data_IF_583402834934
#
_entry.id   IF_583402834934
#
_cell.length_a   1.000
_cell.length_b   1.000
_cell.length_c   1.000
_cell.angle_alpha   90.00
_cell.angle_beta   90.00
_cell.angle_gamma   90.00
#
_symmetry.space_group_name_H-M   'P 1'
#
loop_
_entity.id
_entity.type
_entity.pdbx_description
1 polymer ?
#
# COMPACT_ATOMS: atom_id res chain seq x y z
N UNK A 1 -95.39 3.54 20.75
CA UNK A 1 -95.07 4.73 19.78
C UNK A 1 -93.49 4.89 19.86
N UNK A 2 -92.93 4.40 18.70
CA UNK A 2 -92.09 4.89 17.68
C UNK A 2 -90.55 5.19 18.57
N UNK A 3 -89.25 4.37 17.78
CA UNK A 3 -89.09 3.71 16.49
C UNK A 3 -88.18 5.06 15.80
N UNK A 4 -87.10 5.09 15.78
CA UNK A 4 -86.17 5.52 14.97
C UNK A 4 -84.58 5.48 15.37
N UNK A 5 -83.93 4.56 15.19
CA UNK A 5 -83.01 4.45 14.46
C UNK A 5 -81.47 5.30 14.31
N UNK A 6 -80.53 5.01 15.13
CA UNK A 6 -79.21 3.90 14.49
C UNK A 6 -80.05 4.31 12.60
N UNK A 7 -78.26 5.10 12.18
CA UNK A 7 -78.37 5.29 10.77
C UNK A 7 -78.11 6.64 10.03
N UNK A 8 -76.75 7.42 10.80
CA UNK A 8 -75.91 8.16 9.57
C UNK A 8 -74.81 8.35 10.33
N UNK A 9 -74.11 7.25 10.54
CA UNK A 9 -72.63 6.87 10.44
C UNK A 9 -71.96 7.24 9.24
N UNK A 10 -72.23 7.46 8.22
CA UNK A 10 -71.98 6.80 6.59
C UNK A 10 -72.49 7.79 5.71
N UNK A 11 -72.25 9.11 5.78
CA UNK A 11 -71.92 10.17 4.81
C UNK A 11 -71.11 11.34 4.78
N UNK A 12 -70.08 10.55 5.34
CA UNK A 12 -68.79 11.74 5.28
C UNK A 12 -67.64 10.91 4.42
N UNK A 13 -67.79 10.17 3.58
CA UNK A 13 -67.51 9.40 2.50
C UNK A 13 -67.73 10.21 1.11
N UNK A 14 -67.33 11.36 0.96
CA UNK A 14 -67.01 12.12 -0.97
C UNK A 14 -68.82 12.20 -0.77
N UNK A 15 -69.44 13.38 -0.83
CA UNK A 15 -70.90 13.83 -1.31
C UNK A 15 -70.45 14.34 -2.81
N UNK A 16 -70.10 13.02 -3.85
CA UNK A 16 -69.44 13.57 -4.94
C UNK A 16 -71.29 14.19 -5.86
N UNK A 17 -72.22 14.73 -4.94
CA UNK A 17 -73.34 15.12 -5.68
C UNK A 17 -72.54 16.82 -6.73
N UNK A 18 -71.63 16.89 -6.61
CA UNK A 18 -71.13 18.27 -7.27
C UNK A 18 -70.67 17.97 -8.38
N UNK A 19 -70.33 16.55 -9.25
CA UNK A 19 -69.73 15.54 -10.29
C UNK A 19 -70.92 15.62 -10.58
N UNK A 20 -72.31 15.20 -10.23
CA UNK A 20 -73.42 14.89 -10.95
C UNK A 20 -74.38 16.67 -11.72
N UNK A 21 -73.67 17.52 -11.16
CA UNK A 21 -74.46 18.69 -12.29
C UNK A 21 -73.25 19.29 -13.05
N UNK A 22 -72.36 18.69 -13.06
CA UNK A 22 -71.04 18.84 -14.14
C UNK A 22 -71.29 17.90 -15.84
N UNK A 23 -71.26 18.86 -16.77
CA UNK A 23 -71.38 18.38 -18.09
C UNK A 23 -70.71 17.00 -18.23
N UNK A 24 -71.47 15.87 -18.84
CA UNK A 24 -70.39 14.31 -19.42
C UNK A 24 -69.39 14.57 -19.36
N UNK A 25 -68.86 15.61 -20.86
CA UNK A 25 -67.36 15.92 -20.97
C UNK A 25 -66.66 16.52 -20.19
N UNK A 26 -67.14 17.27 -19.25
CA UNK A 26 -66.32 18.29 -18.22
C UNK A 26 -65.43 16.88 -17.49
N UNK A 27 -66.83 15.82 -16.75
CA UNK A 27 -66.15 14.53 -15.75
C UNK A 27 -64.93 13.99 -16.88
N UNK A 28 -65.13 13.59 -18.39
CA UNK A 28 -64.22 12.94 -18.95
C UNK A 28 -62.91 13.46 -18.86
N UNK A 29 -62.93 15.11 -18.78
CA UNK A 29 -61.26 15.27 -18.67
C UNK A 29 -60.94 15.34 -17.25
N UNK A 30 -61.87 15.91 -16.30
CA UNK A 30 -61.03 15.90 -14.85
C UNK A 30 -60.22 14.40 -14.68
N UNK A 31 -61.24 13.64 -15.13
CA UNK A 31 -60.52 11.78 -14.81
C UNK A 31 -59.29 11.80 -15.82
N UNK A 32 -59.49 12.00 -16.73
CA UNK A 32 -58.08 12.61 -18.16
C UNK A 32 -56.77 12.83 -17.19
N UNK A 33 -57.28 13.97 -16.56
CA UNK A 33 -56.14 15.23 -16.12
C UNK A 33 -55.50 14.24 -14.73
N UNK A 34 -56.60 13.84 -14.01
CA UNK A 34 -55.86 12.93 -12.89
C UNK A 34 -54.97 11.60 -12.89
N UNK A 35 -55.25 11.28 -14.49
CA UNK A 35 -54.66 10.17 -14.77
C UNK A 35 -52.91 10.49 -15.18
N UNK A 36 -53.62 11.81 -15.81
CA UNK A 36 -52.11 11.99 -16.71
C UNK A 36 -51.09 12.43 -15.08
N UNK A 37 -52.10 13.31 -13.92
CA UNK A 37 -50.96 14.17 -13.24
C UNK A 37 -50.41 12.25 -12.35
N UNK A 38 -50.90 11.49 -12.14
CA UNK A 38 -50.16 10.24 -11.65
C UNK A 38 -49.60 9.64 -12.32
N UNK A 39 -49.35 9.76 -13.58
CA UNK A 39 -48.37 9.08 -14.32
C UNK A 39 -46.94 10.09 -13.90
N UNK A 40 -47.06 11.38 -13.97
CA UNK A 40 -46.38 12.45 -14.14
C UNK A 40 -45.82 12.85 -12.84
N UNK A 41 -46.22 11.72 -11.54
CA UNK A 41 -45.96 11.94 -10.24
C UNK A 41 -44.73 10.34 -10.04
N UNK A 42 -45.55 9.56 -10.87
CA UNK A 42 -44.75 8.60 -10.64
C UNK A 42 -43.40 8.23 -11.68
N UNK A 43 -43.52 8.80 -13.02
CA UNK A 43 -42.59 9.51 -13.52
C UNK A 43 -41.63 9.82 -12.69
N UNK A 44 -41.48 11.24 -11.81
CA UNK A 44 -40.65 11.72 -11.26
C UNK A 44 -40.18 10.83 -10.03
N UNK A 45 -41.53 10.59 -9.46
CA UNK A 45 -40.30 9.35 -8.00
C UNK A 45 -39.87 8.08 -8.72
N UNK A 46 -39.69 7.55 -10.51
CA UNK A 46 -39.06 6.67 -10.73
C UNK A 46 -37.80 7.52 -10.89
N UNK A 47 -37.72 9.07 -11.89
CA UNK A 47 -36.70 9.64 -12.14
C UNK A 47 -35.48 9.62 -10.55
N UNK A 48 -36.30 10.45 -9.84
CA UNK A 48 -35.52 10.61 -8.71
C UNK A 48 -35.00 8.99 -7.82
N UNK A 49 -35.75 7.81 -8.27
CA UNK A 49 -35.09 6.96 -7.39
C UNK A 49 -33.80 6.40 -8.43
N UNK A 50 -34.25 6.60 -9.55
CA UNK A 50 -32.77 6.34 -10.65
C UNK A 50 -31.77 7.33 -10.04
N UNK A 51 -31.89 8.47 -10.28
CA UNK A 51 -30.64 9.35 -9.83
C UNK A 51 -30.04 8.89 -8.65
N UNK A 52 -30.62 9.07 -7.51
CA UNK A 52 -30.53 8.26 -6.27
C UNK A 52 -29.20 7.25 -6.07
N UNK A 53 -30.08 6.30 -7.03
CA UNK A 53 -29.22 4.69 -7.23
C UNK A 53 -27.90 5.07 -7.97
N UNK A 54 -28.05 5.53 -8.76
CA UNK A 54 -26.48 6.39 -9.61
C UNK A 54 -25.58 6.55 -8.92
N UNK A 55 -25.82 7.56 -7.81
CA UNK A 55 -25.20 7.72 -7.45
C UNK A 55 -24.19 7.13 -6.46
N UNK A 56 -25.45 6.43 -5.68
CA UNK A 56 -25.42 5.64 -4.47
C UNK A 56 -24.59 4.37 -4.48
N UNK A 57 -24.41 3.79 -6.41
CA UNK A 57 -23.49 2.54 -7.52
C UNK A 57 -22.44 3.48 -7.29
N UNK A 58 -22.06 4.62 -7.65
CA UNK A 58 -20.36 5.07 -7.52
C UNK A 58 -20.18 5.26 -6.09
N UNK A 59 -20.49 5.57 -5.20
CA UNK A 59 -19.80 5.46 -4.24
C UNK A 59 -19.70 3.79 -3.67
N UNK A 60 -20.59 3.37 -3.83
CA UNK A 60 -20.39 2.00 -2.88
C UNK A 60 -19.01 1.10 -4.22
N UNK A 61 -18.80 1.68 -5.50
CA UNK A 61 -17.98 1.33 -6.66
C UNK A 61 -16.80 1.57 -6.30
N UNK A 62 -16.24 3.12 -5.60
CA UNK A 62 -15.32 3.91 -5.17
C UNK A 62 -14.84 2.93 -3.37
N UNK A 63 -15.90 2.87 -2.99
CA UNK A 63 -15.87 2.01 -1.41
C UNK A 63 -14.68 0.58 -1.71
N UNK A 64 -15.73 0.04 -2.65
CA UNK A 64 -15.02 -1.32 -2.84
C UNK A 64 -13.87 -1.59 -3.96
N UNK A 65 -13.41 -0.26 -4.42
CA UNK A 65 -12.13 0.13 -4.92
C UNK A 65 -10.80 0.25 -4.08
N UNK A 66 -11.12 1.27 -3.00
CA UNK A 66 -10.35 1.80 -1.82
C UNK A 66 -10.40 0.24 -1.60
N UNK A 67 -11.23 -0.67 -0.83
CA UNK A 67 -10.67 -1.50 -0.52
C UNK A 67 -9.71 -2.91 -0.80
N UNK A 68 -9.95 -2.74 -2.33
CA UNK A 68 -9.50 -3.90 -3.46
C UNK A 68 -7.72 -2.85 -3.47
N UNK A 69 -7.24 -1.20 -3.49
CA UNK A 69 -6.33 -1.03 -3.58
C UNK A 69 -5.48 -1.07 -2.33
N UNK A 70 -6.51 -1.13 -1.14
CA UNK A 70 -5.42 -1.51 0.22
C UNK A 70 -5.00 -2.70 0.46
N UNK A 71 -5.64 -4.06 -0.12
CA UNK A 71 -5.20 -5.43 0.09
C UNK A 71 -4.16 -5.43 -0.99
N UNK A 72 -4.28 -4.52 -2.20
CA UNK A 72 -3.11 -4.71 -3.30
C UNK A 72 -1.83 -4.03 -2.32
N UNK A 73 -2.04 -3.23 -1.52
CA UNK A 73 -0.99 -2.29 -1.14
C UNK A 73 -0.32 -3.10 0.14
N UNK A 74 -1.25 -3.30 0.68
CA UNK A 74 -0.46 -4.67 1.79
C UNK A 74 -0.07 -5.88 1.11
N UNK A 75 -0.46 -6.57 0.14
CA UNK A 75 0.69 -7.25 -0.52
C UNK A 75 1.74 -6.82 -1.57
N UNK A 76 1.93 -5.37 -2.11
CA UNK A 76 3.24 -5.42 -2.37
C UNK A 76 3.97 -4.72 -1.06
N UNK A 77 3.49 -4.01 -0.13
CA UNK A 77 4.80 -3.47 1.19
C UNK A 77 5.09 -5.38 1.66
N UNK A 78 4.40 -6.04 1.44
CA UNK A 78 4.86 -7.66 1.93
C UNK A 78 5.44 -7.89 1.00
N UNK A 79 5.42 -8.14 0.07
CA UNK A 79 6.52 -8.25 -1.24
C UNK A 79 7.77 -6.78 -1.37
N UNK A 80 7.52 -5.72 -0.88
CA UNK A 80 8.71 -4.75 -0.84
C UNK A 80 9.56 -5.81 0.38
N UNK A 81 9.13 -5.65 1.29
CA UNK A 81 9.73 -6.38 2.56
C UNK A 81 10.43 -7.57 2.51
N UNK A 82 9.90 -8.32 1.69
CA UNK A 82 10.01 -9.91 1.34
C UNK A 82 11.59 -9.38 0.51
N UNK A 83 11.51 -8.43 -0.42
CA UNK A 83 12.28 -8.19 -1.38
C UNK A 83 13.83 -7.52 -0.52
N UNK A 84 13.74 -6.97 0.18
CA UNK A 84 14.66 -6.38 1.53
C UNK A 84 15.16 -7.54 1.63
N UNK A 85 14.34 -8.50 2.67
CA UNK A 85 14.97 -9.45 3.46
C UNK A 85 16.11 -10.47 3.25
N UNK A 86 15.19 -10.41 1.44
CA UNK A 86 16.38 -11.19 0.40
C UNK A 86 17.30 -11.13 0.06
N UNK A 87 17.18 -9.84 -0.09
CA UNK A 87 18.40 -8.88 -0.94
C UNK A 87 19.44 -8.97 0.28
N UNK A 88 18.90 -9.07 1.97
CA UNK A 88 20.51 -9.42 2.84
C UNK A 88 20.51 -10.12 3.39
N UNK A 89 19.87 -11.17 3.37
CA UNK A 89 20.76 -12.34 2.84
C UNK A 89 21.07 -13.00 1.53
N UNK A 90 20.91 -12.87 0.54
CA UNK A 90 21.17 -13.32 -0.97
C UNK A 90 22.36 -12.25 -1.31
N UNK A 91 22.04 -11.04 -1.25
CA UNK A 91 23.06 -10.58 -2.00
C UNK A 91 23.36 -10.05 -3.60
N UNK A 92 21.99 -10.53 -4.25
CA UNK A 92 21.75 -10.27 -5.30
C UNK A 92 20.97 -8.93 -5.95
N UNK A 93 21.54 -7.75 -6.58
CA UNK A 93 21.24 -6.88 -7.07
C UNK A 93 19.83 -7.06 -7.94
N UNK A 94 18.92 -7.88 -8.17
CA UNK A 94 17.58 -8.60 -8.71
C UNK A 94 16.53 -7.94 -7.89
N UNK A 95 16.97 -8.28 -6.62
CA UNK A 95 15.88 -7.78 -5.30
C UNK A 95 16.16 -6.35 -5.13
N UNK A 96 16.73 -5.14 -5.60
CA UNK A 96 16.31 -3.84 -5.44
C UNK A 96 15.57 -3.42 -6.73
N UNK A 97 15.47 -4.09 -8.23
CA UNK A 97 14.37 -4.66 -8.99
C UNK A 97 13.04 -4.66 -8.61
N UNK A 98 13.22 -5.94 -7.98
CA UNK A 98 11.75 -6.25 -7.10
C UNK A 98 11.03 -5.39 -6.48
N UNK A 99 11.89 -4.89 -5.33
CA UNK A 99 11.65 -3.58 -4.26
C UNK A 99 11.17 -2.58 -5.37
N UNK A 100 12.16 -1.97 -6.05
CA UNK A 100 11.37 -0.72 -7.21
C UNK A 100 10.12 -1.01 -8.00
N UNK A 101 10.15 -2.07 -8.06
CA UNK A 101 8.13 -2.19 -9.00
C UNK A 101 7.78 -2.59 -8.23
N UNK A 102 7.40 -2.95 -6.69
CA UNK A 102 6.56 -3.10 -5.59
C UNK A 102 6.38 -1.41 -5.08
N UNK A 103 7.60 -0.94 -4.76
CA UNK A 103 7.68 0.96 -4.51
C UNK A 103 6.58 1.41 -5.60
N UNK A 104 6.83 1.39 -6.37
CA UNK A 104 5.91 1.64 -7.49
C UNK A 104 4.38 1.37 -7.85
N UNK A 105 3.82 0.78 -7.43
CA UNK A 105 2.79 -0.33 -7.36
C UNK A 105 2.39 0.45 -6.28
N UNK A 106 2.85 0.35 -5.36
CA UNK A 106 2.25 1.54 -3.89
C UNK A 106 1.68 2.40 -4.13
N UNK A 107 2.66 3.31 -4.86
CA UNK A 107 2.72 4.69 -5.21
C UNK A 107 1.27 4.99 -5.88
N UNK A 108 1.49 4.70 -7.10
CA UNK A 108 0.22 4.28 -8.16
C UNK A 108 -1.19 4.19 -7.35
N UNK A 109 -0.95 2.90 -6.69
CA UNK A 109 -2.56 2.60 -5.47
C UNK A 109 -2.30 3.66 -5.15
N UNK A 110 -1.79 4.83 -3.87
CA UNK A 110 -1.89 5.78 -3.17
C UNK A 110 -2.52 7.25 -3.89
N UNK A 111 -1.93 6.95 -5.07
CA UNK A 111 -2.65 8.21 -5.79
C UNK A 111 -3.68 7.89 -6.54
N UNK A 112 -4.18 6.57 -6.53
CA UNK A 112 -5.50 6.27 -7.36
C UNK A 112 -6.25 6.71 -6.02
N UNK A 113 -5.90 5.69 -4.98
CA UNK A 113 -6.86 5.51 -3.70
C UNK A 113 -7.43 7.38 -3.33
N UNK A 114 -6.47 8.05 -3.24
CA UNK A 114 -6.33 9.62 -3.53
C UNK A 114 -7.44 9.89 -4.23
N UNK A 115 -7.77 10.22 -5.11
CA UNK A 115 -8.55 10.74 -6.46
C UNK A 115 -9.91 10.19 -6.92
N UNK A 116 -10.24 8.96 -5.61
CA UNK A 116 -11.68 8.30 -5.05
C UNK A 116 -12.07 9.65 -4.21
N UNK A 117 -11.47 10.13 -3.67
CA UNK A 117 -12.03 11.41 -2.85
C UNK A 117 -12.63 11.03 -1.48
N UNK A 118 -12.61 9.74 -1.34
CA UNK A 118 -13.22 9.19 -0.01
C UNK A 118 -12.55 9.43 1.31
N UNK A 119 -12.83 10.36 2.01
CA UNK A 119 -12.31 11.05 3.10
C UNK A 119 -11.86 10.24 4.12
N UNK A 120 -12.43 9.07 4.42
CA UNK A 120 -12.67 8.20 5.69
C UNK A 120 -11.31 7.39 5.48
N UNK A 121 -10.01 7.36 4.61
CA UNK A 121 -9.03 6.82 4.88
C UNK A 121 -7.62 8.16 4.14
N UNK A 122 -8.12 8.99 4.34
CA UNK A 122 -7.13 10.19 3.51
C UNK A 122 -5.62 10.43 4.72
N UNK A 123 -6.43 10.09 5.76
CA UNK A 123 -5.34 10.33 6.71
C UNK A 123 -4.03 9.24 6.63
N UNK A 124 -4.62 7.99 6.67
CA UNK A 124 -3.74 6.71 6.03
C UNK A 124 -3.39 6.89 5.33
N UNK A 125 -4.22 7.32 3.95
CA UNK A 125 -3.10 7.12 2.68
C UNK A 125 -2.03 8.59 2.82
N UNK A 126 -2.58 9.31 3.28
CA UNK A 126 -0.84 10.57 3.34
C UNK A 126 -0.09 10.03 4.11
N UNK A 127 0.13 9.16 5.38
CA UNK A 127 0.78 8.76 6.21
C UNK A 127 1.82 7.90 5.55
N UNK A 128 0.67 7.00 4.15
CA UNK A 128 1.89 6.09 3.68
C UNK A 128 2.93 6.67 2.20
N UNK A 129 1.81 7.87 2.15
CA UNK A 129 2.55 9.18 0.58
C UNK A 129 3.55 9.47 1.12
N UNK A 130 3.86 9.93 2.77
CA UNK A 130 4.91 10.22 3.62
C UNK A 130 6.07 9.23 3.68
N UNK A 131 5.60 8.36 4.14
CA UNK A 131 6.70 6.99 4.92
C UNK A 131 7.35 6.57 3.35
N UNK A 132 6.61 6.02 2.35
CA UNK A 132 6.93 5.30 0.85
C UNK A 132 8.34 6.34 0.79
N UNK A 133 8.85 7.49 0.38
CA UNK A 133 9.29 7.54 -0.53
C UNK A 133 11.11 7.64 1.06
N UNK A 134 10.31 8.06 2.44
CA UNK A 134 11.52 7.68 2.97
C UNK A 134 12.20 6.27 3.21
N UNK A 135 11.34 5.22 3.21
CA UNK A 135 11.90 4.00 3.42
C UNK A 135 11.82 3.69 1.64
N UNK A 136 12.02 3.93 0.46
CA UNK A 136 12.76 3.56 -0.31
C UNK A 136 14.16 4.37 -0.20
N UNK A 137 14.30 5.41 0.33
CA UNK A 137 15.80 5.99 0.52
C UNK A 137 16.45 5.19 1.73
N UNK A 138 16.15 4.58 2.76
CA UNK A 138 16.38 3.99 3.50
C UNK A 138 17.44 2.66 3.03
N UNK A 139 16.20 1.64 2.17
CA UNK A 139 16.99 0.61 1.52
C UNK A 139 17.48 0.99 0.18
N UNK A 140 17.91 1.76 -0.35
CA UNK A 140 18.73 2.30 -1.70
C UNK A 140 20.33 2.63 -0.70
N UNK A 141 20.01 3.31 0.59
CA UNK A 141 21.22 3.35 1.49
C UNK A 141 22.08 2.19 1.55
N UNK A 142 21.11 0.97 2.12
CA UNK A 142 21.56 -0.06 2.40
C UNK A 142 22.35 -0.96 1.47
N UNK A 143 21.87 -0.72 0.15
CA UNK A 143 21.98 -1.21 -0.98
C UNK A 143 22.90 -1.34 -1.54
N UNK A 144 23.15 0.18 -1.45
CA UNK A 144 24.56 1.13 -1.87
C UNK A 144 25.58 0.66 -1.18
N UNK A 145 25.45 0.65 0.48
CA UNK A 145 26.67 0.11 1.24
C UNK A 145 27.40 -0.90 1.21
N UNK A 146 25.56 -2.51 1.02
CA UNK A 146 26.20 -3.28 1.06
C UNK A 146 27.06 -3.67 -0.41
N UNK A 147 26.73 -2.98 -1.62
CA UNK A 147 27.64 -3.15 -2.60
C UNK A 147 28.87 -2.55 -2.49
N UNK A 148 29.09 -1.74 -2.13
CA UNK A 148 30.50 -1.17 -1.50
C UNK A 148 30.96 -2.01 -0.92
N UNK A 149 30.21 -2.47 0.17
CA UNK A 149 30.96 -3.65 0.94
C UNK A 149 31.47 -4.80 0.46
N UNK A 150 30.82 -5.17 -1.00
CA UNK A 150 31.01 -6.65 -1.80
C UNK A 150 29.72 -7.49 -1.97
N UNK A 151 29.60 -7.43 -2.50
CA UNK A 151 28.02 -8.37 -2.46
C UNK A 151 28.41 -9.81 -2.57
N UNK A 152 29.52 -10.52 -2.91
CA UNK A 152 30.21 -11.69 -2.82
C UNK A 152 31.73 -11.70 -2.82
N UNK A 153 32.57 -12.74 -2.18
CA UNK A 153 33.93 -12.83 -2.07
C UNK A 153 34.87 -12.14 -2.86
N UNK A 154 34.90 -11.79 -3.74
CA UNK A 154 35.49 -11.02 -5.04
C UNK A 154 35.16 -9.83 -5.41
N UNK A 155 34.31 -8.91 -5.05
CA UNK A 155 33.59 -7.87 -5.06
C UNK A 155 34.37 -6.87 -3.66
N UNK A 156 33.57 -5.45 -4.29
CA UNK A 156 33.50 -4.31 -3.42
C UNK A 156 35.39 -4.34 -2.41
N UNK A 157 34.96 -3.90 -1.43
CA UNK A 157 35.82 -3.81 -0.21
C UNK A 157 36.31 -5.31 0.14
N UNK A 158 35.18 -6.30 0.29
CA UNK A 158 35.69 -7.17 0.50
C UNK A 158 37.15 -8.22 0.05
N UNK A 159 36.76 -7.83 -1.68
CA UNK A 159 37.71 -8.21 -2.27
C UNK A 159 38.85 -7.31 -2.86
N UNK A 160 38.64 -6.51 -2.51
CA UNK A 160 39.86 -5.65 -2.65
C UNK A 160 40.97 -6.47 -1.17
N UNK A 161 40.39 -6.11 0.00
CA UNK A 161 41.12 -6.71 0.84
C UNK A 161 41.81 -8.06 1.08
N UNK A 162 41.03 -9.26 0.35
CA UNK A 162 41.25 -10.12 -0.06
C UNK A 162 42.37 -10.74 -0.83
N UNK A 163 42.72 -9.70 -1.89
CA UNK A 163 43.85 -9.32 -3.00
C UNK A 163 45.05 -8.82 -2.16
N UNK A 164 44.41 -7.71 -0.73
CA UNK A 164 45.83 -6.99 -0.06
C UNK A 164 46.37 -8.79 0.69
N UNK A 165 45.87 -9.01 1.28
CA UNK A 165 45.41 -10.77 2.26
C UNK A 165 46.87 -11.21 1.70
N UNK A 166 46.69 -11.83 0.38
CA UNK A 166 47.07 -12.39 -0.68
C UNK A 166 48.16 -12.32 -1.42
N UNK A 167 48.59 -10.80 -1.38
CA UNK A 167 49.69 -10.20 -1.95
C UNK A 167 50.82 -10.33 -0.80
N UNK A 168 50.53 -10.08 0.39
CA UNK A 168 50.97 -10.32 1.68
C UNK A 168 51.82 -11.61 2.35
N UNK A 169 51.11 -12.57 2.11
CA UNK A 169 50.97 -13.80 2.75
C UNK A 169 51.96 -14.74 1.55
N UNK A 170 52.02 -14.10 0.38
CA UNK A 170 53.04 -14.08 -1.11
C UNK A 170 54.30 -14.09 -1.22
N UNK A 171 53.96 -12.62 -0.40
CA UNK A 171 55.69 -11.98 0.21
C UNK A 171 56.49 -12.35 1.48
N UNK A 172 55.27 -12.76 2.23
CA UNK A 172 56.05 -13.31 3.47
C UNK A 172 56.84 -14.65 3.58
N UNK A 173 55.72 -15.06 2.74
CA UNK A 173 56.18 -16.95 2.35
C UNK A 173 57.63 -16.84 1.70
N UNK A 174 57.90 -15.85 0.55
CA UNK A 174 58.96 -15.67 -0.35
C UNK A 174 60.14 -15.13 0.63
N UNK A 175 60.07 -15.09 2.02
CA UNK A 175 61.13 -13.89 2.16
C UNK A 175 61.15 -15.00 4.11
N UNK A 176 60.34 -15.93 3.81
CA UNK A 176 60.66 -17.41 5.12
C UNK A 176 60.41 -16.16 6.81
N UNK A 177 59.75 -15.00 6.58
CA UNK A 177 58.96 -14.73 7.68
C UNK A 177 58.25 -15.14 8.84
N UNK A 178 58.33 -16.15 9.03
CA UNK A 178 57.55 -16.94 9.49
C UNK A 178 56.49 -16.55 11.12
N UNK A 179 57.36 -15.73 11.36
CA UNK A 179 57.03 -15.20 12.96
C UNK A 179 55.61 -13.72 12.27
N UNK A 180 55.85 -13.06 11.42
CA UNK A 180 55.54 -12.24 10.40
C UNK A 180 53.91 -12.99 10.07
N UNK A 181 54.45 -14.03 9.54
CA UNK A 181 52.93 -14.58 8.91
C UNK A 181 52.17 -14.81 10.01
N UNK A 182 52.26 -15.72 11.11
CA UNK A 182 51.87 -15.93 12.16
C UNK A 182 50.67 -14.47 12.50
N UNK A 183 51.55 -13.56 12.70
CA UNK A 183 50.87 -12.14 12.70
C UNK A 183 49.78 -11.75 11.99
N UNK A 184 49.82 -11.90 10.76
CA UNK A 184 49.32 -11.63 9.35
C UNK A 184 48.25 -12.62 9.52
N UNK A 185 48.29 -13.82 9.83
CA UNK A 185 46.77 -14.68 10.30
C UNK A 185 46.10 -15.06 11.34
N UNK A 186 46.60 -14.26 12.26
CA UNK A 186 45.82 -13.85 13.25
C UNK A 186 44.98 -12.22 13.31
N UNK A 187 45.96 -11.28 12.70
CA UNK A 187 44.67 -10.38 12.16
C UNK A 187 43.99 -10.62 10.78
N UNK A 188 43.96 -11.88 10.19
CA UNK A 188 42.96 -12.26 9.41
C UNK A 188 42.07 -13.08 9.95
N UNK A 189 42.15 -13.61 11.30
CA UNK A 189 41.29 -14.07 12.16
C UNK A 189 40.35 -13.32 13.23
N UNK A 190 40.95 -12.13 13.65
CA UNK A 190 40.22 -10.97 14.37
C UNK A 190 39.16 -10.11 12.73
N UNK A 191 39.65 -10.04 11.86
CA UNK A 191 38.53 -9.49 10.80
C UNK A 191 37.86 -10.46 10.45
N UNK A 192 37.79 -11.85 10.11
CA UNK A 192 36.86 -12.60 9.85
C UNK A 192 35.98 -12.59 10.98
N UNK A 193 36.37 -12.80 12.13
CA UNK A 193 35.31 -12.59 13.77
C UNK A 193 35.03 -11.35 13.70
N UNK A 194 35.10 -10.33 12.84
CA UNK A 194 34.64 -8.95 12.83
C UNK A 194 33.60 -9.10 12.14
N UNK A 195 33.81 -9.63 10.76
CA UNK A 195 32.48 -9.69 9.84
C UNK A 195 31.72 -10.52 10.04
N UNK A 196 32.02 -11.76 10.82
CA UNK A 196 30.55 -12.73 11.21
C UNK A 196 30.13 -12.17 12.47
N UNK A 197 30.59 -11.13 13.64
CA UNK A 197 30.06 -10.95 14.68
C UNK A 197 29.59 -9.09 14.78
N UNK A 198 30.25 -8.52 14.01
CA UNK A 198 30.06 -7.12 14.23
C UNK A 198 30.70 -6.20 15.46
N UNK A 199 31.36 -6.83 16.15
CA UNK A 199 31.74 -6.66 16.88
C UNK A 199 33.11 -5.37 17.24
N UNK A 200 32.76 -3.62 17.63
CA UNK A 200 34.47 -3.38 17.73
C UNK A 200 35.43 -3.95 18.34
N UNK A 201 35.66 -4.78 19.31
CA UNK A 201 36.68 -5.50 19.71
C UNK A 201 37.88 -6.48 19.18
N UNK A 202 37.42 -6.52 17.52
CA UNK A 202 37.82 -7.34 16.70
C UNK A 202 38.75 -6.61 16.19
N UNK A 203 38.57 -5.01 15.91
CA UNK A 203 39.38 -4.19 15.32
C UNK A 203 40.32 -3.82 15.94
N UNK A 204 40.23 -3.38 17.73
CA UNK A 204 41.16 -3.45 18.24
C UNK A 204 42.12 -4.50 18.26
N UNK A 205 41.90 -5.42 18.25
CA UNK A 205 43.21 -6.74 18.48
C UNK A 205 43.62 -6.99 17.05
N UNK A 206 43.01 -6.69 16.29
CA UNK A 206 43.73 -6.24 14.24
C UNK A 206 44.46 -5.23 14.98
N UNK A 207 44.35 -4.42 15.39
CA UNK A 207 45.64 -3.02 15.35
C UNK A 207 46.27 -3.80 16.05
N UNK A 208 46.56 -4.37 16.96
CA UNK A 208 47.46 -4.70 18.19
C UNK A 208 48.36 -5.72 17.82
N UNK A 209 48.08 -6.49 16.80
CA UNK A 209 48.37 -7.83 15.89
C UNK A 209 49.93 -6.58 14.42
N UNK A 210 48.88 -5.90 14.25
CA UNK A 210 48.98 -4.62 13.45
C UNK A 210 50.81 -3.99 13.61
N UNK A 211 50.57 -3.73 15.01
CA UNK A 211 52.07 -3.27 15.52
C UNK A 211 52.75 -4.07 15.75
N UNK A 212 53.10 -5.03 15.55
CA UNK A 212 53.72 -6.52 15.60
C UNK A 212 55.02 -6.62 13.93
N UNK A 213 54.37 -5.92 13.06
CA UNK A 213 54.74 -5.33 12.02
C UNK A 213 56.05 -4.19 12.12
N UNK A 214 55.84 -3.71 12.91
CA UNK A 214 57.30 -2.60 13.08
C UNK A 214 58.37 -3.09 13.38
#
# INVERSE_FOLDING_TARGET
>A
MTNAENTSSKTALLDLNFMRRISLGMRMNILTFIVAAGFIACGLVIFQGLKVRGDADVIRNDHARLAELSRDANIDGLQMRRSEKDFLIRKLEKYLGKYKKGAAKMEAALIEAKTLGLNEADGEIQALQDKLPSHRAQFQVVFDTQKELGLDEKSGLQGKLRKSVHAMEEALTKQVMDKLKVSMLMMRRHEKDFIMRGSSKYVGRMEKRKAEFK
#
